data_IF_611360266087
#
_entry.id   IF_611360266087
#
_cell.length_a   1.000
_cell.length_b   1.000
_cell.length_c   1.000
_cell.angle_alpha   90.00
_cell.angle_beta   90.00
_cell.angle_gamma   90.00
#
_symmetry.space_group_name_H-M   'P 1'
#
loop_
_entity.id
_entity.type
_entity.pdbx_description
1 polymer ?
#
# COMPACT_ATOMS: atom_id res chain seq x y z
N UNK A 1 -12.21 -11.13 -7.22
CA UNK A 1 -11.04 -10.91 -5.85
C UNK A 1 -9.58 -10.94 -6.01
N UNK A 2 -8.61 -10.38 -5.92
CA UNK A 2 -7.01 -10.59 -6.12
C UNK A 2 -6.43 -10.11 -4.52
N UNK A 3 -5.74 -11.33 -3.76
CA UNK A 3 -5.22 -11.02 -2.57
C UNK A 3 -4.01 -11.49 -2.45
N UNK A 4 -2.66 -10.86 -2.41
CA UNK A 4 -1.43 -11.63 -1.97
C UNK A 4 -1.32 -12.18 -0.72
N UNK A 5 -2.24 -11.62 -0.11
CA UNK A 5 -2.15 -12.10 1.26
C UNK A 5 -3.41 -13.52 1.57
N UNK A 6 -2.71 -14.96 1.38
CA UNK A 6 -3.59 -16.30 1.60
C UNK A 6 -4.56 -16.23 2.48
N UNK A 7 -4.24 -15.75 3.92
CA UNK A 7 -5.05 -16.07 4.75
C UNK A 7 -6.22 -15.43 5.05
N UNK A 8 -6.35 -13.71 3.95
CA UNK A 8 -7.19 -12.69 4.10
C UNK A 8 -8.23 -13.12 2.78
N UNK A 9 -7.42 -13.89 1.92
CA UNK A 9 -7.64 -14.16 0.50
C UNK A 9 -9.57 -15.79 1.22
N UNK A 10 -8.92 -16.28 1.97
CA UNK A 10 -9.43 -17.46 2.85
C UNK A 10 -10.50 -17.34 3.49
N UNK A 11 -10.97 -15.73 3.98
CA UNK A 11 -11.91 -15.16 5.05
C UNK A 11 -12.70 -14.89 4.09
N UNK A 12 -12.10 -13.83 2.90
CA UNK A 12 -12.96 -13.24 1.65
C UNK A 12 -13.57 -14.61 1.31
N UNK A 13 -13.33 -15.51 0.63
CA UNK A 13 -14.44 -16.81 0.43
C UNK A 13 -14.86 -16.99 0.99
N UNK A 14 -14.66 -17.72 1.88
CA UNK A 14 -15.73 -17.89 3.02
C UNK A 14 -16.92 -16.89 3.40
N UNK A 15 -16.44 -15.67 3.54
CA UNK A 15 -17.33 -14.28 3.86
C UNK A 15 -18.48 -14.55 2.22
N UNK A 16 -18.17 -14.42 1.56
CA UNK A 16 -18.93 -14.68 0.06
C UNK A 16 -19.05 -15.63 -0.98
N UNK A 17 -19.12 -16.63 0.39
CA UNK A 17 -19.53 -18.15 -0.33
C UNK A 17 -21.16 -18.23 -0.71
N UNK A 18 -21.82 -17.29 -0.17
CA UNK A 18 -23.37 -17.55 -0.53
C UNK A 18 -23.48 -16.50 -1.91
N UNK A 19 -22.27 -15.92 -2.65
CA UNK A 19 -22.49 -15.64 -3.69
C UNK A 19 -21.85 -16.73 -5.38
N UNK A 20 -21.57 -18.00 -4.56
CA UNK A 20 -21.85 -19.27 -5.04
C UNK A 20 -20.27 -18.63 -6.41
N UNK A 21 -20.59 -19.16 -7.77
CA UNK A 21 -19.63 -19.12 -8.85
C UNK A 21 -19.65 -17.62 -9.64
N UNK A 22 -20.51 -16.42 -8.46
CA UNK A 22 -20.49 -14.80 -8.98
C UNK A 22 -18.89 -14.53 -8.45
N UNK A 23 -18.37 -15.40 -7.94
CA UNK A 23 -16.97 -14.79 -6.87
C UNK A 23 -15.50 -15.92 -6.83
N UNK A 24 -15.31 -14.91 -7.26
CA UNK A 24 -13.90 -15.51 -8.02
C UNK A 24 -12.55 -15.08 -7.22
N UNK A 25 -11.51 -15.66 -6.23
CA UNK A 25 -10.58 -15.15 -5.28
C UNK A 25 -9.71 -15.71 -5.86
N UNK A 26 -8.63 -14.86 -6.33
CA UNK A 26 -7.36 -15.62 -6.69
C UNK A 26 -6.44 -14.92 -5.82
N UNK A 27 -5.05 -15.74 -5.35
CA UNK A 27 -4.08 -15.59 -4.67
C UNK A 27 -2.79 -15.18 -5.40
N UNK A 28 -2.73 -13.66 -5.23
CA UNK A 28 -1.57 -13.30 -6.70
C UNK A 28 -1.78 -11.87 -6.16
N UNK A 29 0.08 -11.31 -6.83
CA UNK A 29 -0.09 -9.85 -6.76
C UNK A 29 -0.97 -9.20 -7.97
N UNK A 30 -1.53 -8.17 -7.46
CA UNK A 30 -2.69 -7.46 -8.67
C UNK A 30 -1.82 -7.11 -9.92
N UNK A 31 -0.77 -6.33 -9.71
CA UNK A 31 0.25 -6.21 -11.23
C UNK A 31 0.45 -7.09 -11.69
N UNK A 32 0.91 -8.96 -11.44
CA UNK A 32 0.86 -9.75 -12.11
C UNK A 32 -0.44 -10.36 -12.65
N UNK A 33 -1.61 -10.08 -12.07
CA UNK A 33 -2.35 -10.67 -12.30
C UNK A 33 -2.98 -9.63 -14.13
N UNK A 34 -3.10 -8.48 -13.75
CA UNK A 34 -3.23 -7.56 -14.42
C UNK A 34 -2.51 -8.01 -16.18
N UNK A 35 -1.20 -8.21 -16.08
CA UNK A 35 -0.28 -8.07 -16.50
C UNK A 35 -0.51 -9.55 -17.87
N UNK A 36 -0.99 -10.73 -17.34
CA UNK A 36 -1.29 -12.10 -17.45
C UNK A 36 -2.68 -12.22 -17.72
N UNK A 37 -3.36 -11.79 -17.94
CA UNK A 37 -5.08 -11.44 -17.75
C UNK A 37 -5.53 -11.74 -18.98
N UNK A 38 -6.37 -12.80 -19.10
CA UNK A 38 -6.61 -13.58 -21.11
C UNK A 38 -8.19 -13.31 -20.68
N UNK A 39 -8.88 -13.32 -20.27
CA UNK A 39 -10.05 -13.26 -19.48
C UNK A 39 -10.92 -12.56 -20.00
N UNK A 40 -12.35 -12.01 -20.15
CA UNK A 40 -13.17 -11.25 -20.46
C UNK A 40 -12.89 -9.94 -19.90
N UNK A 41 -13.18 -8.97 -20.77
CA UNK A 41 -12.68 -7.11 -20.64
C UNK A 41 -13.76 -6.70 -19.47
N UNK A 42 -13.31 -6.56 -17.97
CA UNK A 42 -13.86 -6.00 -17.06
C UNK A 42 -14.67 -4.73 -17.44
N UNK A 43 -15.72 -3.84 -16.98
CA UNK A 43 -16.69 -3.05 -16.95
C UNK A 43 -15.74 -2.03 -16.02
N UNK A 44 -15.07 -2.73 -14.86
CA UNK A 44 -15.05 -1.55 -13.72
C UNK A 44 -14.08 -2.40 -12.96
N UNK A 45 -12.78 -1.67 -12.74
CA UNK A 45 -11.59 -2.67 -11.71
C UNK A 45 -11.56 -1.42 -10.70
N UNK A 46 -11.70 -2.12 -9.11
CA UNK A 46 -11.62 -1.25 -8.11
C UNK A 46 -10.24 -1.98 -7.59
N UNK A 47 -9.30 -0.75 -6.96
CA UNK A 47 -8.09 -1.62 -6.55
C UNK A 47 -8.37 -0.45 -4.67
N UNK A 48 -8.41 -1.55 -3.69
CA UNK A 48 -8.16 -0.87 -2.67
C UNK A 48 -7.10 -1.14 -2.06
N UNK A 49 -5.71 -0.45 -2.08
CA UNK A 49 -4.52 -0.15 -1.44
C UNK A 49 -3.44 0.10 -0.42
N UNK A 50 -3.02 -0.53 -0.13
CA UNK A 50 -2.39 -0.47 1.18
C UNK A 50 -2.94 -2.34 1.89
N UNK A 51 -2.93 -2.13 3.37
CA UNK A 51 -3.22 -3.54 3.88
C UNK A 51 -4.31 -3.28 4.91
N UNK A 52 -5.25 -4.81 4.99
CA UNK A 52 -6.31 -4.85 6.21
C UNK A 52 -5.87 -4.34 7.18
N UNK A 53 -7.08 -4.32 8.17
CA UNK A 53 -6.99 -4.37 9.89
C UNK A 53 -6.37 -5.63 10.19
N UNK A 54 -6.92 -6.56 9.40
CA UNK A 54 -5.82 -8.09 9.85
C UNK A 54 -4.73 -8.15 10.20
N UNK A 55 -4.20 -7.63 9.38
CA UNK A 55 -2.16 -7.34 9.19
C UNK A 55 -2.18 -6.98 10.23
N UNK A 56 -2.75 -5.83 10.97
CA UNK A 56 -2.53 -5.36 12.30
C UNK A 56 -2.48 -5.85 13.65
N UNK A 57 -4.02 -6.94 13.53
CA UNK A 57 -4.40 -7.50 14.75
C UNK A 57 -4.27 -8.23 14.97
N UNK A 58 -4.46 -9.52 14.09
CA UNK A 58 -4.40 -11.00 13.89
C UNK A 58 -3.44 -11.93 13.18
N UNK A 59 -2.59 -11.03 11.98
CA UNK A 59 -1.35 -11.84 11.26
C UNK A 59 -0.16 -12.22 12.28
N UNK A 60 -0.13 -11.56 13.28
CA UNK A 60 1.15 -11.98 13.82
C UNK A 60 2.31 -11.65 13.32
N UNK A 61 2.44 -10.91 12.34
CA UNK A 61 3.68 -10.20 11.36
C UNK A 61 4.76 -9.71 11.53
N UNK A 62 3.99 -8.31 12.67
CA UNK A 62 5.17 -7.32 13.50
C UNK A 62 4.65 -6.25 12.56
N UNK A 63 3.35 -5.97 11.61
CA UNK A 63 2.75 -4.79 10.98
C UNK A 63 2.46 -3.52 12.07
N UNK A 64 2.18 -4.47 13.23
CA UNK A 64 1.47 -3.33 14.76
C UNK A 64 3.07 -3.27 15.21
N UNK A 65 2.97 -2.26 15.84
CA UNK A 65 3.77 -1.93 16.79
C UNK A 65 3.52 -1.81 18.44
N UNK A 66 2.36 -2.15 18.46
CA UNK A 66 2.06 -2.27 19.70
C UNK A 66 1.88 -3.67 20.49
N UNK A 67 2.91 -4.42 19.72
CA UNK A 67 2.86 -6.16 19.88
C UNK A 67 4.59 -6.29 19.72
N UNK A 68 4.68 -7.27 20.40
CA UNK A 68 6.23 -7.81 20.54
C UNK A 68 5.99 -9.30 18.82
N UNK A 69 5.42 -9.07 18.24
CA UNK A 69 5.55 -9.95 17.37
C UNK A 69 6.90 -9.80 16.55
N UNK A 70 7.19 -11.08 15.53
CA UNK A 70 8.45 -11.17 15.16
C UNK A 70 8.27 -10.15 13.36
N UNK A 71 9.72 -9.32 13.50
CA UNK A 71 9.76 -8.20 12.10
C UNK A 71 9.58 -8.76 11.18
N UNK A 72 8.55 -9.61 10.76
CA UNK A 72 8.16 -9.49 9.29
C UNK A 72 7.25 -8.85 7.92
N UNK A 73 6.38 -8.60 8.14
CA UNK A 73 5.47 -7.76 7.25
C UNK A 73 5.59 -8.49 5.83
N UNK A 74 5.81 -9.28 5.62
CA UNK A 74 4.99 -9.70 4.27
C UNK A 74 3.74 -10.21 4.36
N UNK A 75 3.36 -9.84 3.05
CA UNK A 75 1.99 -9.87 2.46
C UNK A 75 2.40 -11.46 1.61
N UNK A 76 3.41 -11.36 1.24
CA UNK A 76 3.93 -12.60 0.77
C UNK A 76 4.58 -13.45 1.31
N UNK A 77 4.36 -14.74 1.98
CA UNK A 77 5.02 -15.09 3.18
C UNK A 77 6.11 -15.86 2.41
N UNK A 78 6.20 -16.01 1.27
CA UNK A 78 7.56 -16.74 0.41
C UNK A 78 8.18 -15.76 -0.28
N UNK A 79 8.13 -14.62 -0.13
CA UNK A 79 9.17 -13.39 -0.51
C UNK A 79 10.60 -13.70 0.41
N UNK A 80 11.82 -13.78 -0.36
CA UNK A 80 12.77 -13.74 0.71
C UNK A 80 12.98 -12.52 1.77
N UNK A 81 12.40 -11.14 1.46
CA UNK A 81 12.73 -9.56 2.04
C UNK A 81 11.96 -9.82 3.02
N UNK A 82 12.25 -9.89 4.49
CA UNK A 82 11.08 -9.71 5.27
C UNK A 82 11.84 -8.39 5.94
N UNK A 83 11.25 -7.79 7.06
CA UNK A 83 11.25 -6.68 7.99
C UNK A 83 12.44 -6.57 8.75
N UNK A 84 12.30 -7.86 9.06
CA UNK A 84 14.35 -7.91 9.89
C UNK A 84 15.10 -7.95 8.90
N UNK A 85 14.94 -8.33 7.70
CA UNK A 85 16.25 -8.27 6.83
C UNK A 85 16.44 -6.90 6.76
N UNK A 86 15.59 -6.23 5.86
CA UNK A 86 15.53 -4.72 6.12
C UNK A 86 16.47 -3.55 7.63
N UNK A 87 15.82 -4.08 8.66
CA UNK A 87 16.11 -3.74 9.79
C UNK A 87 17.76 -3.80 10.04
N UNK A 88 18.10 -5.28 9.84
CA UNK A 88 19.10 -5.59 10.12
C UNK A 88 20.34 -5.82 9.68
N UNK A 89 20.06 -5.60 8.05
CA UNK A 89 21.13 -5.79 6.95
C UNK A 89 21.34 -4.30 6.01
N UNK A 90 20.22 -3.66 5.75
CA UNK A 90 20.42 -2.47 5.36
C UNK A 90 21.52 -1.76 5.94
N UNK A 91 22.22 -0.86 4.90
CA UNK A 91 23.70 0.13 5.19
C UNK A 91 23.13 1.05 6.07
N UNK A 92 23.59 1.68 6.74
CA UNK A 92 22.80 2.94 8.10
C UNK A 92 22.41 4.15 6.53
N UNK A 93 23.08 4.35 5.41
CA UNK A 93 22.91 5.15 4.34
C UNK A 93 21.11 5.02 3.98
N UNK A 94 21.14 3.55 3.24
CA UNK A 94 19.92 2.85 2.72
C UNK A 94 18.75 3.21 3.47
N UNK A 95 18.89 2.61 4.72
CA UNK A 95 17.79 2.66 5.75
C UNK A 95 17.24 4.09 5.92
N UNK A 96 18.37 4.95 6.07
CA UNK A 96 18.09 6.21 6.27
C UNK A 96 16.96 6.84 4.99
N UNK A 97 17.66 6.45 4.06
CA UNK A 97 17.16 6.96 2.98
C UNK A 97 15.51 6.17 2.46
N UNK A 98 15.37 4.96 2.91
CA UNK A 98 13.96 4.37 2.84
C UNK A 98 12.92 5.07 3.66
N UNK A 99 13.44 4.91 4.64
CA UNK A 99 12.29 5.80 6.03
C UNK A 99 12.22 6.85 5.48
N UNK A 100 13.05 7.64 5.33
CA UNK A 100 12.76 9.41 4.66
C UNK A 100 11.90 9.30 3.51
N UNK A 101 11.73 7.96 1.82
CA UNK A 101 11.22 8.19 0.75
C UNK A 101 9.91 7.64 1.33
N UNK A 102 9.88 6.77 1.91
CA UNK A 102 8.69 6.15 2.05
C UNK A 102 7.73 5.97 3.77
N UNK A 103 8.42 6.64 4.24
CA UNK A 103 8.21 7.46 5.91
C UNK A 103 7.89 8.83 5.66
N UNK A 104 8.28 9.53 4.98
CA UNK A 104 8.07 11.52 4.72
C UNK A 104 8.59 11.04 6.16
N UNK A 105 9.55 10.72 6.64
CA UNK A 105 10.38 11.04 8.10
C UNK A 105 11.33 11.96 8.54
N UNK A 106 11.17 13.14 9.14
CA UNK A 106 12.40 13.54 8.70
C UNK A 106 13.36 13.60 9.71
N UNK A 107 13.19 12.83 10.95
CA UNK A 107 13.88 11.90 11.75
C UNK A 107 15.04 10.90 11.20
N UNK A 108 14.22 10.15 10.37
CA UNK A 108 15.43 9.19 9.21
C UNK A 108 16.33 8.97 9.38
N UNK A 109 17.30 9.71 9.43
CA UNK A 109 18.81 9.54 9.99
C UNK A 109 19.08 9.68 11.07
N UNK A 110 18.49 9.93 12.02
CA UNK A 110 18.54 9.41 13.62
C UNK A 110 18.44 8.25 13.97
N UNK A 111 16.94 8.11 13.37
CA UNK A 111 16.45 6.34 13.13
C UNK A 111 17.19 5.47 12.48
N UNK A 112 17.73 5.30 11.60
CA UNK A 112 18.59 4.59 10.82
C UNK A 112 19.94 4.28 11.53
N UNK A 113 20.67 5.10 12.09
CA UNK A 113 21.93 5.60 13.24
C UNK A 113 21.69 4.78 14.40
N UNK A 114 20.36 4.94 15.33
CA UNK A 114 20.10 4.48 16.25
C UNK A 114 19.99 3.07 15.99
N UNK A 115 19.01 2.56 15.12
CA UNK A 115 18.79 1.05 14.54
C UNK A 115 19.91 0.37 14.42
N UNK A 116 21.22 0.69 13.40
CA UNK A 116 22.69 0.23 13.64
C UNK A 116 23.18 0.19 14.35
N UNK A 117 23.24 1.28 15.40
CA UNK A 117 23.87 1.03 16.51
C UNK A 117 23.50 -0.41 17.72
N UNK A 118 22.07 -0.29 17.80
CA UNK A 118 21.59 -1.33 18.33
C UNK A 118 21.74 -3.11 18.20
N UNK A 119 21.75 -3.03 16.64
CA UNK A 119 21.46 -4.56 16.22
C UNK A 119 23.03 -4.62 16.26
N UNK A 120 23.85 -3.67 15.95
CA UNK A 120 25.39 -4.33 16.35
C UNK A 120 25.50 -4.80 17.65
N UNK A 121 24.83 -4.61 18.60
CA UNK A 121 24.51 -5.21 19.95
C UNK A 121 24.08 -6.55 19.94
N UNK A 122 22.75 -6.40 19.25
CA UNK A 122 22.10 -7.68 19.53
C UNK A 122 21.06 -7.80 18.37
N UNK A 123 20.45 -8.53 17.19
CA UNK A 123 19.62 -8.43 15.93
C UNK A 123 18.31 -7.75 17.09
N UNK A 124 17.45 -7.28 16.12
CA UNK A 124 15.86 -6.70 16.68
C UNK A 124 15.33 -7.62 15.80
N UNK A 125 14.53 -8.46 16.77
CA UNK A 125 13.73 -9.60 15.96
C UNK A 125 12.15 -9.07 16.15
N UNK A 126 11.60 -7.97 16.83
CA UNK A 126 10.45 -7.87 16.91
C UNK A 126 10.36 -6.66 17.15
N UNK A 127 8.58 -6.43 16.68
CA UNK A 127 7.89 -4.82 16.33
C UNK A 127 8.07 -4.09 17.35
N UNK A 128 8.03 -4.50 18.71
CA UNK A 128 8.13 -4.12 20.28
C UNK A 128 9.50 -3.11 19.94
N UNK A 129 10.56 -3.93 19.87
CA UNK A 129 11.92 -3.45 19.97
C UNK A 129 12.13 -2.84 19.36
N UNK A 130 11.89 -3.08 17.94
CA UNK A 130 12.04 -1.58 16.99
C UNK A 130 11.49 -0.26 16.80
N UNK A 131 10.15 -0.36 17.71
CA UNK A 131 9.49 0.77 18.14
C UNK A 131 10.42 1.42 19.20
N UNK A 132 10.62 1.02 20.28
CA UNK A 132 11.47 1.31 21.13
C UNK A 132 12.64 2.04 21.00
N UNK A 133 13.40 1.62 19.88
CA UNK A 133 14.39 2.03 19.43
C UNK A 133 14.23 3.30 18.44
N UNK A 134 13.26 3.48 18.10
CA UNK A 134 12.78 4.74 17.10
C UNK A 134 12.40 5.71 18.17
N UNK A 135 11.20 5.28 19.45
CA UNK A 135 10.83 6.39 20.39
C UNK A 135 12.41 6.46 21.24
N UNK A 136 13.39 6.60 21.08
CA UNK A 136 14.53 6.55 21.86
C UNK A 136 14.87 7.77 20.91
N UNK A 137 15.20 7.48 19.74
CA UNK A 137 15.83 7.96 18.75
C UNK A 137 15.85 9.60 18.39
N UNK A 138 14.33 9.88 18.92
CA UNK A 138 13.87 11.40 18.33
C UNK A 138 13.82 12.24 19.32
N UNK A 139 13.38 12.89 19.59
CA UNK A 139 13.18 14.40 20.73
C UNK A 139 11.95 14.05 21.32
N UNK A 140 11.92 14.30 22.74
CA UNK A 140 10.91 13.91 23.08
C UNK A 140 9.75 15.09 23.00
N UNK A 141 9.82 15.81 22.56
CA UNK A 141 8.63 16.60 21.68
C UNK A 141 8.08 16.27 20.62
N UNK A 142 8.69 15.47 19.86
CA UNK A 142 7.92 14.79 18.44
C UNK A 142 7.16 13.17 19.41
N UNK A 143 8.12 12.39 20.27
CA UNK A 143 7.82 11.55 20.76
C UNK A 143 6.23 11.25 21.55
N UNK A 144 5.82 12.52 21.76
CA UNK A 144 4.76 12.61 22.51
C UNK A 144 3.64 13.20 21.78
N UNK A 145 4.10 13.55 20.37
CA UNK A 145 2.82 13.96 19.62
C UNK A 145 1.68 13.01 19.59
N UNK A 146 0.50 13.42 18.46
CA UNK A 146 -0.48 13.17 18.49
C UNK A 146 -0.12 11.58 17.47
N UNK A 147 0.63 11.74 16.82
CA UNK A 147 1.16 10.19 15.95
C UNK A 147 2.33 9.42 16.51
N UNK A 148 2.34 7.96 16.88
CA UNK A 148 3.51 7.44 17.09
C UNK A 148 4.87 7.32 16.16
N UNK A 149 6.12 7.88 16.75
CA UNK A 149 7.52 8.46 16.05
C UNK A 149 7.53 6.62 14.98
N UNK A 150 7.10 5.58 15.36
CA UNK A 150 7.14 4.76 14.90
C UNK A 150 6.47 4.21 13.68
N UNK A 151 5.04 5.08 13.81
CA UNK A 151 4.05 5.02 12.19
C UNK A 151 4.76 5.31 10.88
N UNK A 152 5.67 6.41 11.14
CA UNK A 152 6.00 6.58 9.56
C UNK A 152 6.97 5.61 9.14
N UNK A 153 7.79 4.59 10.20
CA UNK A 153 8.36 4.14 9.81
C UNK A 153 8.99 2.82 9.78
N UNK A 154 7.66 1.98 10.09
CA UNK A 154 7.08 1.00 9.79
C UNK A 154 6.23 1.11 8.73
N UNK A 155 5.44 1.81 8.01
CA UNK A 155 5.34 2.32 7.00
C UNK A 155 5.97 2.01 5.77
N UNK A 156 7.41 2.62 6.13
CA UNK A 156 8.32 2.86 5.53
C UNK A 156 8.61 1.26 4.88
N UNK A 157 9.39 0.57 5.92
CA UNK A 157 9.70 -0.97 5.62
C UNK A 157 8.40 -1.65 5.50
N UNK A 158 7.52 -1.48 5.53
CA UNK A 158 6.07 -2.24 5.01
C UNK A 158 6.19 -2.16 3.33
N UNK A 159 6.44 -0.76 2.87
CA UNK A 159 6.05 -0.40 1.57
C UNK A 159 7.55 -1.20 0.54
N UNK A 160 8.69 -0.89 1.28
CA UNK A 160 10.26 -1.70 0.81
C UNK A 160 9.87 -3.31 0.89
N UNK A 161 9.29 -4.15 2.15
CA UNK A 161 9.05 -5.44 2.08
C UNK A 161 8.23 -5.73 0.99
N UNK A 162 7.35 -5.18 0.83
CA UNK A 162 6.20 -5.45 -0.25
C UNK A 162 5.53 -4.79 -1.70
N UNK A 163 6.66 -4.00 -1.54
CA UNK A 163 7.34 -3.19 -3.12
C UNK A 163 5.98 -2.61 -3.38
N UNK A 164 4.76 -2.00 -2.12
CA UNK A 164 3.99 -1.52 -2.93
C UNK A 164 3.49 -0.34 -3.99
N UNK A 165 4.67 0.55 -3.79
CA UNK A 165 4.43 1.84 -4.80
C UNK A 165 5.29 0.98 -5.87
N UNK A 166 5.94 0.25 -6.17
CA UNK A 166 6.10 0.17 -7.29
C UNK A 166 5.54 -0.53 -8.73
N UNK A 167 4.55 -1.59 -7.73
CA UNK A 167 3.43 -1.70 -8.28
C UNK A 167 1.91 -1.17 -8.98
N UNK A 168 1.44 -0.26 -8.03
CA UNK A 168 0.60 0.71 -8.27
C UNK A 168 0.85 1.46 -10.09
N UNK A 169 1.63 1.67 -10.54
CA UNK A 169 1.82 2.10 -11.55
C UNK A 169 1.65 1.31 -12.80
N UNK A 170 2.65 0.02 -12.54
CA UNK A 170 2.27 -1.23 -13.49
C UNK A 170 0.52 -1.44 -13.48
N UNK A 171 -0.35 -1.95 -12.60
CA UNK A 171 -1.51 -2.42 -12.70
C UNK A 171 -2.41 -1.47 -13.37
N UNK A 172 -1.95 -0.04 -12.15
CA UNK A 172 -3.32 0.71 -13.19
C UNK A 172 -2.96 1.45 -14.80
N UNK A 173 -1.78 0.68 -15.22
CA UNK A 173 -1.92 0.82 -16.80
C UNK A 173 -2.18 -0.40 -17.29
N UNK A 174 -2.19 -1.70 -16.89
CA UNK A 174 -2.47 -2.99 -17.50
C UNK A 174 -3.94 -3.10 -17.07
N UNK A 175 -4.80 -2.09 -16.11
CA UNK A 175 -5.56 -2.31 -15.97
C UNK A 175 -6.72 -1.81 -16.80
N UNK A 176 -6.12 -0.25 -17.30
CA UNK A 176 -6.52 0.54 -18.18
C UNK A 176 -6.62 -0.08 -19.37
N UNK A 177 -6.01 -0.83 -20.38
CA UNK A 177 -5.66 -1.81 -21.00
C UNK A 177 -6.70 -2.95 -21.45
N UNK A 178 -6.76 -3.63 -20.45
CA UNK A 178 -7.78 -4.27 -20.15
C UNK A 178 -9.25 -3.97 -20.09
N UNK A 179 -9.71 -2.78 -19.27
CA UNK A 179 -10.97 -2.20 -19.28
C UNK A 179 -11.90 -2.27 -20.66
N UNK A 180 -12.93 -2.66 -20.87
CA UNK A 180 -14.25 -2.10 -21.59
C UNK A 180 -13.80 -0.71 -21.87
N UNK A 181 -14.53 -0.47 -23.48
CA UNK A 181 -14.53 0.76 -23.67
C UNK A 181 -15.80 1.58 -22.46
N UNK A 182 -15.65 2.82 -22.66
CA UNK A 182 -16.38 3.73 -20.98
C UNK A 182 -16.20 2.90 -19.58
N UNK A 183 -15.44 1.87 -20.00
CA UNK A 183 -15.18 1.00 -18.54
C UNK A 183 -14.47 2.19 -17.36
N UNK A 184 -14.66 1.44 -16.24
CA UNK A 184 -14.11 2.62 -14.99
C UNK A 184 -13.05 1.65 -13.93
N UNK A 185 -12.31 2.67 -13.54
CA UNK A 185 -11.04 2.35 -12.82
C UNK A 185 -11.35 2.88 -11.63
N UNK A 186 -11.55 2.58 -9.99
CA UNK A 186 -11.63 2.85 -9.01
C UNK A 186 -10.61 3.13 -8.02
N UNK A 187 -10.01 3.84 -7.60
CA UNK A 187 -8.65 3.30 -7.03
C UNK A 187 -9.09 4.30 -5.52
N UNK A 188 -8.82 3.20 -4.35
CA UNK A 188 -8.71 4.18 -2.70
C UNK A 188 -7.52 3.85 -2.31
N UNK A 189 -6.97 4.79 -1.83
CA UNK A 189 -5.46 4.80 -0.93
C UNK A 189 -5.49 5.67 -0.18
N UNK A 190 -4.36 5.51 0.90
CA UNK A 190 -4.89 5.23 2.37
C UNK A 190 -3.92 6.15 2.68
N UNK A 191 -2.62 6.63 1.81
CA UNK A 191 -1.56 7.80 2.54
C UNK A 191 -1.05 8.75 1.39
N UNK A 192 -0.60 9.33 1.44
CA UNK A 192 -0.35 10.47 -0.04
C UNK A 192 0.96 9.80 -1.00
N UNK A 193 1.84 8.99 -0.50
CA UNK A 193 2.42 7.82 -1.63
C UNK A 193 1.96 7.10 -2.13
N UNK A 194 1.07 6.52 -1.82
CA UNK A 194 -0.09 6.30 -2.52
C UNK A 194 -1.18 6.97 -3.80
N UNK A 195 -1.49 8.05 -3.32
CA UNK A 195 -2.12 8.70 -4.14
C UNK A 195 -1.90 9.19 -5.10
N UNK A 196 -0.29 9.98 -4.51
CA UNK A 196 0.21 10.79 -5.62
C UNK A 196 0.67 9.95 -6.77
N UNK A 197 1.26 8.83 -6.82
CA UNK A 197 1.42 8.23 -8.27
C UNK A 197 -0.05 7.89 -8.73
N UNK A 198 -0.92 7.54 -7.99
CA UNK A 198 -2.49 7.27 -8.90
C UNK A 198 -2.79 8.86 -9.71
N UNK A 199 -2.71 10.03 -9.01
CA UNK A 199 -3.63 11.31 -9.49
C UNK A 199 -2.39 11.47 -10.59
N UNK A 200 -0.74 11.42 -10.55
CA UNK A 200 -0.03 11.83 -11.56
C UNK A 200 -0.38 11.02 -12.64
N UNK A 201 -0.37 9.56 -12.46
CA UNK A 201 -0.89 8.61 -13.79
C UNK A 201 -2.20 9.32 -14.30
N UNK A 202 -3.19 9.17 -13.59
CA UNK A 202 -4.83 9.69 -14.27
C UNK A 202 -4.28 10.97 -15.07
N UNK A 203 -3.70 12.06 -14.24
CA UNK A 203 -3.43 13.25 -15.31
C UNK A 203 -2.59 12.96 -16.79
N UNK A 204 -1.51 12.12 -16.10
CA UNK A 204 -1.14 11.79 -17.68
C UNK A 204 -1.39 11.30 -18.69
N UNK A 205 -2.95 9.41 -18.25
CA UNK A 205 -3.14 9.19 -19.47
C UNK A 205 -4.20 10.54 -19.87
N UNK A 206 -4.94 11.46 -19.49
CA UNK A 206 -6.14 12.34 -19.40
C UNK A 206 -5.80 13.63 -20.64
N UNK A 207 -4.51 13.32 -20.75
CA UNK A 207 -3.44 14.26 -21.65
C UNK A 207 -3.68 13.79 -23.18
N UNK A 208 -4.30 14.88 -24.29
CA UNK A 208 -3.93 14.60 -25.29
C UNK A 208 -3.11 15.86 -25.72
N UNK A 209 -2.02 15.31 -26.81
CA UNK A 209 -1.31 16.02 -27.38
C UNK A 209 -0.86 15.37 -28.88
N UNK A 210 -0.27 16.22 -29.67
CA UNK A 210 0.45 16.20 -30.75
C UNK A 210 0.34 14.56 -31.22
N UNK A 211 1.22 13.86 -30.67
CA UNK A 211 1.45 12.40 -30.56
C UNK A 211 0.69 11.54 -29.88
N UNK A 212 0.12 12.34 -28.72
CA UNK A 212 -0.64 10.96 -28.17
C UNK A 212 -2.19 11.28 -27.69
N UNK A 213 -2.97 10.15 -28.04
CA UNK A 213 -4.81 10.81 -27.54
C UNK A 213 -4.67 9.95 -26.07
N UNK A 214 -5.65 10.87 -25.23
CA UNK A 214 -6.12 10.96 -24.42
C UNK A 214 -6.44 9.33 -24.01
N UNK A 215 -6.40 8.42 -23.05
CA UNK A 215 -6.41 7.02 -22.57
C UNK A 215 -7.81 7.10 -21.77
N UNK A 216 -8.10 8.20 -21.09
CA UNK A 216 -9.10 7.85 -19.93
C UNK A 216 -9.26 9.57 -19.76
N UNK A 217 -10.76 9.34 -19.09
CA UNK A 217 -11.37 11.08 -18.96
C UNK A 217 -11.23 10.75 -17.28
N UNK A 218 -11.00 12.00 -16.68
CA UNK A 218 -11.07 11.63 -14.71
C UNK A 218 -12.25 12.10 -14.55
N UNK A 219 -12.97 10.94 -13.80
CA UNK A 219 -14.11 11.80 -13.20
C UNK A 219 -13.94 12.22 -11.59
N UNK A 220 -12.84 12.18 -10.97
CA UNK A 220 -13.00 13.09 -9.57
C UNK A 220 -11.74 13.83 -9.96
N UNK A 221 -12.51 15.21 -10.65
CA UNK A 221 -11.04 15.75 -10.14
C UNK A 221 -10.27 16.64 -9.05
N UNK A 222 -11.38 15.87 -7.81
CA UNK A 222 -10.67 16.31 -6.35
C UNK A 222 -10.98 14.62 -5.77
N UNK A 223 -10.04 14.22 -4.99
CA UNK A 223 -10.80 12.77 -4.47
C UNK A 223 -11.67 13.03 -3.36
N UNK A 224 -12.62 11.54 -3.43
CA UNK A 224 -14.08 11.84 -2.45
C UNK A 224 -12.92 11.19 -1.51
N UNK A 225 -13.43 11.81 -0.27
CA UNK A 225 -13.45 11.17 0.99
C UNK A 225 -14.65 10.36 1.78
N UNK A 226 -14.16 9.92 2.96
CA UNK A 226 -15.46 9.80 3.33
C UNK A 226 -16.20 10.69 4.42
N UNK A 227 -16.93 10.65 5.11
CA UNK A 227 -18.16 11.39 5.00
C UNK A 227 -17.52 11.38 7.04
N UNK A 228 -18.02 12.41 7.93
CA UNK A 228 -17.88 11.86 8.86
C UNK A 228 -18.80 11.03 10.11
N UNK A 229 -19.69 10.81 9.51
CA UNK A 229 -20.45 9.58 9.78
C UNK A 229 -19.61 7.67 9.19
N UNK A 230 -19.12 8.00 8.52
CA UNK A 230 -18.74 6.71 7.78
C UNK A 230 -17.36 6.74 8.80
N UNK A 231 -16.52 7.71 9.27
CA UNK A 231 -15.39 8.18 10.01
C UNK A 231 -15.60 7.32 11.39
N UNK A 232 -16.64 7.69 11.97
CA UNK A 232 -17.06 7.40 13.39
C UNK A 232 -17.97 5.67 13.04
N UNK A 233 -18.23 5.18 12.00
CA UNK A 233 -18.48 4.01 11.87
C UNK A 233 -17.65 2.90 11.53
N UNK A 234 -16.62 3.63 10.50
CA UNK A 234 -15.40 2.47 10.60
C UNK A 234 -14.00 3.99 10.40
N UNK A 235 -13.49 4.00 11.74
CA UNK A 235 -12.45 4.55 11.90
C UNK A 235 -11.32 4.40 10.85
N UNK A 236 -10.95 3.59 10.28
CA UNK A 236 -9.37 3.05 9.67
C UNK A 236 -9.93 3.84 8.54
N UNK A 237 -11.13 4.24 7.59
CA UNK A 237 -11.69 4.90 7.01
C UNK A 237 -10.93 6.44 6.85
N UNK A 238 -10.84 6.93 7.88
CA UNK A 238 -10.49 8.34 7.91
C UNK A 238 -9.40 9.11 6.80
N UNK A 239 -8.50 8.22 6.28
CA UNK A 239 -7.66 8.74 5.22
C UNK A 239 -7.77 8.28 3.75
N UNK A 240 -8.87 7.88 4.02
CA UNK A 240 -9.25 7.15 2.48
C UNK A 240 -9.40 8.19 1.57
N UNK A 241 -8.90 8.26 -0.07
CA UNK A 241 -9.04 9.00 -0.46
C UNK A 241 -9.89 8.59 -2.46
N UNK A 242 -10.79 8.36 -2.69
CA UNK A 242 -11.13 7.72 -3.81
C UNK A 242 -11.04 8.60 -5.18
N UNK A 243 -10.44 8.04 -5.86
CA UNK A 243 -9.97 8.55 -7.51
C UNK A 243 -11.03 7.57 -8.54
N UNK A 244 -11.28 8.03 -9.44
CA UNK A 244 -12.14 7.35 -10.48
C UNK A 244 -11.95 7.99 -11.87
N UNK A 245 -11.22 6.95 -12.65
CA UNK A 245 -11.29 7.62 -14.04
C UNK A 245 -11.70 6.42 -14.89
N UNK A 246 -12.82 6.84 -15.92
CA UNK A 246 -13.51 6.20 -17.43
C UNK A 246 -12.16 6.20 -18.56
N UNK A 247 -12.24 4.96 -19.20
CA UNK A 247 -11.33 4.38 -20.21
C UNK A 247 -12.01 5.47 -21.38
N UNK A 248 -11.51 5.83 -22.21
CA UNK A 248 -12.28 6.41 -23.50
C UNK A 248 -12.30 5.03 -24.30
N UNK A 249 -13.00 4.70 -25.31
CA UNK A 249 -13.70 4.09 -26.26
C UNK A 249 -12.60 4.79 -27.37
N UNK A 250 -11.99 3.82 -28.29
CA UNK A 250 -11.84 4.27 -29.73
C UNK A 250 -12.51 4.79 -30.32
N UNK A 251 -13.54 5.21 -30.23
CA UNK A 251 -13.94 6.41 -30.90
C UNK A 251 -14.78 7.94 -31.07
N UNK A 252 -13.68 8.26 -29.66
CA UNK A 252 -13.67 9.65 -29.58
C UNK A 252 -12.71 10.30 -30.50
N UNK A 253 -12.41 9.94 -31.41
CA UNK A 253 -11.99 10.74 -32.77
C UNK A 253 -13.25 11.50 -33.16
#
# INVERSE_FOLDING_TARGET
GLDRDAAILEKAKLRLKEFGSRFEGVNTWFDTFLENYEGPRPNIILFDLGISIFHYEESKRGFSFNSDEQLDMRLDVTSDLSAFDVVNHYKEKELADLIFKYGEERYSRKIAASVVRNRAIKPIDTAGQLADIIKLAVPPSYRYGKISPATRTFQAIRIEVNEELKRIPVAIKSAIKLLEDEGRIAVISFHSLEDRPVKHLFRELAKEDEQKQASVKILTKKPIRPTELEIQENPPSRSAKLRVAQKLGAHHV
#
